data_IF_376305954374
#
_entry.id   IF_376305954374
#
_cell.length_a   1.000
_cell.length_b   1.000
_cell.length_c   1.000
_cell.angle_alpha   90.00
_cell.angle_beta   90.00
_cell.angle_gamma   90.00
#
_symmetry.space_group_name_H-M   'P 1'
#
loop_
_entity.id
_entity.type
_entity.pdbx_description
1 polymer ?
#
# COMPACT_ATOMS: atom_id res chain seq x y z
N UNK A 1 21.05 0.05 2.95
CA UNK A 1 20.29 -1.11 2.65
C UNK A 1 18.89 -0.62 1.87
N UNK A 2 18.49 -0.95 0.71
CA UNK A 2 17.55 -0.20 -0.05
C UNK A 2 16.23 -1.60 0.13
N UNK A 3 15.21 -1.29 0.06
CA UNK A 3 14.08 -2.47 0.01
C UNK A 3 14.46 -3.00 -0.66
N UNK A 4 14.96 -4.29 -0.65
CA UNK A 4 14.85 -5.36 -1.43
C UNK A 4 13.61 -5.96 -1.26
N UNK A 5 13.07 -5.14 -3.07
CA UNK A 5 11.70 -5.81 -3.69
C UNK A 5 12.09 -7.62 -3.70
N UNK A 6 11.36 -7.61 -2.88
CA UNK A 6 11.32 -9.59 -3.08
C UNK A 6 10.69 -10.40 -4.18
N UNK A 7 11.50 -9.97 -5.48
CA UNK A 7 11.22 -10.80 -6.35
C UNK A 7 10.67 -11.89 -6.56
N UNK A 8 9.38 -12.84 -7.08
CA UNK A 8 9.01 -14.19 -7.23
C UNK A 8 8.80 -14.71 -8.72
N UNK A 9 8.88 -15.47 -8.74
CA UNK A 9 8.59 -16.13 -10.40
C UNK A 9 7.91 -17.33 -10.46
N UNK A 10 6.74 -17.29 -11.11
CA UNK A 10 5.80 -18.58 -11.08
C UNK A 10 6.27 -18.98 -12.09
N UNK A 11 6.68 -20.51 -11.82
CA UNK A 11 6.87 -21.55 -13.39
C UNK A 11 7.77 -21.26 -13.79
N UNK A 12 8.79 -20.30 -13.87
CA UNK A 12 10.03 -19.89 -14.31
C UNK A 12 9.71 -18.70 -15.79
N UNK A 13 8.52 -18.48 -15.95
CA UNK A 13 7.79 -17.74 -16.84
C UNK A 13 7.50 -16.29 -16.26
N UNK A 14 6.26 -16.18 -15.66
CA UNK A 14 5.73 -15.29 -15.27
C UNK A 14 6.95 -14.33 -13.96
N UNK A 15 7.22 -13.45 -14.23
CA UNK A 15 7.78 -12.76 -12.88
C UNK A 15 6.86 -11.86 -11.70
N UNK A 16 6.36 -12.21 -10.70
CA UNK A 16 5.32 -11.74 -10.05
C UNK A 16 6.06 -10.75 -9.23
N UNK A 17 5.58 -10.02 -8.95
CA UNK A 17 5.29 -9.05 -7.26
C UNK A 17 4.67 -9.55 -6.53
N UNK A 18 5.61 -10.45 -5.41
CA UNK A 18 5.16 -11.14 -4.67
C UNK A 18 4.76 -10.23 -3.65
N UNK A 19 3.08 -9.34 -3.75
CA UNK A 19 3.29 -8.16 -3.32
C UNK A 19 2.69 -7.94 -1.71
N UNK A 20 2.79 -9.22 -1.13
CA UNK A 20 2.59 -9.47 0.06
C UNK A 20 2.70 -11.19 0.77
N UNK A 21 3.83 -11.10 1.66
CA UNK A 21 3.73 -11.84 2.91
C UNK A 21 2.49 -11.34 4.24
N UNK A 22 1.20 -11.90 3.99
CA UNK A 22 0.35 -11.54 4.76
C UNK A 22 0.19 -12.19 6.00
N UNK A 23 0.84 -12.20 7.01
CA UNK A 23 0.32 -12.78 8.46
C UNK A 23 -1.21 -12.85 8.41
N UNK A 24 -1.47 -11.62 8.33
CA UNK A 24 -3.42 -11.30 8.56
C UNK A 24 -4.49 -11.96 7.15
N UNK A 25 -4.12 -12.50 6.53
CA UNK A 25 -4.63 -13.31 5.63
C UNK A 25 -5.04 -14.65 5.64
N UNK A 26 -6.03 -15.24 5.93
CA UNK A 26 -6.34 -16.29 6.33
C UNK A 26 -5.73 -17.50 4.82
N UNK A 27 -6.06 -16.73 3.69
CA UNK A 27 -5.50 -17.54 2.40
C UNK A 27 -4.93 -16.90 1.64
N UNK A 28 -4.00 -17.86 0.45
CA UNK A 28 -3.14 -17.48 -0.44
C UNK A 28 -3.84 -17.06 -1.26
N UNK A 29 -3.74 -16.03 -2.61
CA UNK A 29 -4.65 -15.61 -3.48
C UNK A 29 -4.06 -14.94 -4.56
N UNK A 30 -4.02 -15.49 -5.86
CA UNK A 30 -3.63 -15.07 -7.16
C UNK A 30 -4.58 -13.53 -7.75
N UNK A 31 -4.27 -12.68 -8.40
CA UNK A 31 -4.91 -12.13 -9.12
C UNK A 31 -5.39 -12.79 -10.32
N UNK A 32 -6.46 -12.35 -10.90
CA UNK A 32 -6.64 -13.02 -12.21
C UNK A 32 -6.19 -12.63 -13.50
N UNK A 33 -5.29 -11.55 -13.36
CA UNK A 33 -3.86 -11.00 -14.06
C UNK A 33 -2.83 -11.85 -14.25
N UNK A 34 -2.72 -12.73 -12.80
CA UNK A 34 -1.31 -13.72 -13.26
C UNK A 34 -1.65 -14.81 -13.80
N UNK A 35 -2.94 -15.20 -13.46
CA UNK A 35 -3.73 -16.62 -14.44
C UNK A 35 -3.55 -16.05 -15.86
N UNK A 36 -3.58 -14.87 -16.44
CA UNK A 36 -3.82 -14.33 -17.38
C UNK A 36 -2.80 -14.17 -18.16
N UNK A 37 -1.45 -14.08 -17.59
CA UNK A 37 0.00 -13.55 -17.53
C UNK A 37 0.88 -15.47 -17.89
N UNK A 38 0.12 -16.19 -17.01
CA UNK A 38 0.77 -17.75 -16.90
C UNK A 38 0.39 -18.03 -18.57
N UNK A 39 -0.86 -18.16 -18.44
CA UNK A 39 -1.78 -18.63 -20.00
C UNK A 39 -1.09 -17.82 -21.47
N UNK A 40 -1.04 -16.26 -21.24
CA UNK A 40 -0.13 -15.92 -22.46
C UNK A 40 1.34 -15.96 -22.31
N UNK A 41 2.38 -16.96 -21.44
CA UNK A 41 3.54 -17.23 -21.16
C UNK A 41 3.45 -18.75 -22.00
N UNK A 42 2.48 -19.40 -22.51
CA UNK A 42 2.35 -20.55 -22.77
C UNK A 42 1.76 -21.52 -22.11
N UNK A 43 2.23 -21.46 -20.75
CA UNK A 43 1.59 -22.28 -19.19
C UNK A 43 0.64 -22.65 -19.57
N UNK A 44 -0.01 -24.13 -18.92
CA UNK A 44 -1.24 -24.48 -18.63
C UNK A 44 -1.69 -24.90 -17.34
N UNK A 45 -1.76 -23.86 -16.68
CA UNK A 45 -1.82 -23.91 -14.79
C UNK A 45 -3.33 -25.01 -14.46
N UNK A 46 -3.23 -25.71 -14.03
CA UNK A 46 -4.30 -26.13 -13.22
C UNK A 46 -5.28 -25.71 -12.57
N UNK A 47 -6.54 -25.58 -13.04
CA UNK A 47 -7.68 -24.53 -12.31
C UNK A 47 -8.91 -25.72 -11.50
N UNK A 48 -9.07 -25.33 -10.50
CA UNK A 48 -9.79 -26.31 -9.81
C UNK A 48 -10.92 -25.48 -9.65
N UNK A 49 -12.65 -25.55 -9.85
CA UNK A 49 -13.52 -25.23 -9.26
C UNK A 49 -14.04 -25.37 -7.46
N UNK A 50 -14.33 -24.59 -7.27
CA UNK A 50 -14.75 -24.94 -5.77
C UNK A 50 -16.17 -24.02 -5.73
N UNK A 51 -16.58 -24.60 -4.03
CA UNK A 51 -17.38 -23.90 -3.70
C UNK A 51 -17.05 -22.52 -3.69
N UNK A 52 -17.91 -21.56 -3.82
CA UNK A 52 -18.12 -20.12 -3.26
C UNK A 52 -17.53 -19.79 -2.26
N UNK A 53 -16.13 -19.27 -2.09
CA UNK A 53 -15.84 -18.65 -0.46
C UNK A 53 -15.72 -17.24 -0.07
N UNK A 54 -16.38 -16.35 0.36
CA UNK A 54 -16.43 -14.85 0.18
C UNK A 54 -14.94 -14.58 1.28
N UNK A 55 -14.20 -13.59 0.69
CA UNK A 55 -12.93 -12.62 1.42
C UNK A 55 -13.18 -11.64 1.23
N UNK A 56 -13.29 -11.15 2.57
CA UNK A 56 -13.45 -9.63 3.00
C UNK A 56 -12.11 -9.26 3.33
N UNK A 57 -11.35 -8.02 1.96
CA UNK A 57 -10.42 -7.66 2.02
C UNK A 57 -10.79 -6.95 3.42
N UNK A 58 -9.92 -5.32 4.10
CA UNK A 58 -9.53 -4.81 5.06
C UNK A 58 -9.75 -3.65 3.93
N UNK A 59 -10.52 -2.28 4.56
CA UNK A 59 -10.51 -1.02 4.22
C UNK A 59 -11.92 -0.56 3.73
N UNK A 60 -12.27 0.73 3.84
CA UNK A 60 -13.25 0.75 4.20
C UNK A 60 -14.44 0.72 2.68
N UNK A 61 -13.95 0.87 1.65
CA UNK A 61 -14.03 0.85 0.04
C UNK A 61 -13.50 -0.52 -0.53
N UNK A 62 -13.34 -1.31 0.67
CA UNK A 62 -12.71 -2.77 0.31
C UNK A 62 -13.97 -3.74 -0.32
N UNK A 63 -13.82 -4.29 -1.11
CA UNK A 63 -15.22 -4.76 -2.10
C UNK A 63 -15.18 -6.34 -1.65
N UNK A 64 -15.96 -7.27 -0.95
CA UNK A 64 -15.73 -8.85 -1.19
C UNK A 64 -15.38 -9.58 -2.33
N UNK A 65 -14.50 -10.18 -2.11
CA UNK A 65 -13.93 -10.70 -3.01
C UNK A 65 -14.41 -12.46 -3.18
N UNK A 66 -15.38 -12.59 -4.28
CA UNK A 66 -15.69 -14.51 -3.85
C UNK A 66 -15.15 -15.06 -4.68
N UNK A 67 -14.11 -15.97 -3.83
CA UNK A 67 -12.99 -17.06 -5.09
C UNK A 67 -14.14 -17.72 -5.48
N UNK A 68 -13.72 -18.85 -6.42
CA UNK A 68 -14.43 -19.77 -7.30
C UNK A 68 -13.56 -20.66 -7.50
N UNK A 69 -12.48 -20.46 -7.15
CA UNK A 69 -11.75 -21.08 -8.40
C UNK A 69 -10.14 -20.94 -7.76
N UNK A 70 -9.70 -22.11 -7.35
CA UNK A 70 -8.22 -22.59 -7.16
C UNK A 70 -7.05 -22.56 -8.48
N UNK A 71 -5.64 -21.89 -8.32
CA UNK A 71 -4.83 -22.74 -9.30
C UNK A 71 -3.95 -22.83 -8.54
N UNK A 72 -3.21 -23.86 -9.07
CA UNK A 72 -1.98 -24.65 -8.67
C UNK A 72 -0.92 -24.36 -9.71
N UNK A 73 -0.04 -23.38 -9.04
CA UNK A 73 1.17 -23.11 -8.95
C UNK A 73 1.98 -24.26 -9.47
N UNK A 74 2.72 -24.67 -10.33
CA UNK A 74 3.25 -25.83 -10.41
C UNK A 74 5.25 -25.13 -9.75
N UNK A 75 5.45 -24.24 -9.64
CA UNK A 75 7.02 -23.66 -9.26
C UNK A 75 6.50 -22.24 -8.85
N UNK A 76 6.84 -21.68 -7.43
CA UNK A 76 7.26 -20.37 -7.00
C UNK A 76 8.40 -20.46 -6.53
N UNK A 77 9.01 -19.58 -6.98
CA UNK A 77 10.78 -19.37 -6.64
C UNK A 77 11.16 -17.91 -6.37
N UNK A 78 11.34 -17.77 -5.21
CA UNK A 78 12.09 -16.42 -4.59
C UNK A 78 13.56 -16.49 -4.90
N UNK A 79 14.04 -15.30 -5.21
CA UNK A 79 15.56 -15.02 -4.80
C UNK A 79 15.87 -14.35 -3.53
N UNK A 80 16.51 -15.12 -3.05
CA UNK A 80 17.10 -14.55 -1.45
C UNK A 80 18.64 -14.20 -1.14
N UNK A 81 19.10 -13.80 -0.52
CA UNK A 81 20.45 -13.66 -0.44
C UNK A 81 21.23 -14.48 -0.26
N UNK A 82 20.81 -15.96 0.59
CA UNK A 82 21.21 -17.32 0.85
C UNK A 82 21.03 -18.23 -0.78
N UNK A 83 20.53 -17.79 -1.56
CA UNK A 83 20.28 -18.62 -3.39
C UNK A 83 18.45 -18.67 -3.05
N UNK A 84 17.88 -19.36 -3.62
CA UNK A 84 16.99 -19.48 -4.56
C UNK A 84 16.09 -20.23 -3.29
N UNK A 85 14.86 -19.89 -2.88
CA UNK A 85 13.24 -20.88 -2.01
C UNK A 85 12.40 -21.37 -3.27
N UNK A 86 12.02 -22.63 -2.88
CA UNK A 86 11.63 -23.45 -3.71
C UNK A 86 9.96 -23.77 -3.24
N UNK A 87 9.12 -23.04 -3.99
CA UNK A 87 7.46 -23.72 -3.39
C UNK A 87 6.88 -24.42 -4.00
N UNK A 88 6.45 -25.64 -4.48
CA UNK A 88 5.69 -26.19 -5.10
C UNK A 88 4.84 -26.76 -5.45
N UNK A 89 3.87 -26.88 -6.13
CA UNK A 89 2.10 -27.42 -6.07
C UNK A 89 1.65 -26.73 -5.08
N UNK A 90 1.61 -25.27 -4.81
CA UNK A 90 0.81 -24.07 -3.68
C UNK A 90 -0.45 -24.16 -4.71
N UNK A 91 -1.47 -23.89 -4.12
CA UNK A 91 -2.82 -23.48 -4.15
C UNK A 91 -2.77 -22.36 -4.20
N UNK A 92 -4.05 -21.68 -4.80
CA UNK A 92 -4.23 -19.74 -4.74
C UNK A 92 -5.36 -19.86 -4.61
N UNK A 93 -6.40 -19.19 -4.11
CA UNK A 93 -7.45 -19.04 -4.81
C UNK A 93 -7.63 -17.94 -5.97
N UNK A 94 -8.48 -17.45 -6.85
CA UNK A 94 -8.12 -16.51 -7.53
C UNK A 94 -9.00 -15.56 -7.58
N UNK A 95 -8.41 -14.29 -7.23
CA UNK A 95 -9.26 -12.73 -7.77
C UNK A 95 -9.79 -12.50 -9.38
N UNK A 96 -10.50 -12.64 -10.00
CA UNK A 96 -10.83 -12.46 -10.61
C UNK A 96 -10.58 -11.28 -11.68
N UNK A 97 -11.49 -10.60 -10.15
CA UNK A 97 -11.41 -9.27 -10.66
C UNK A 97 -10.29 -8.28 -10.61
N UNK A 98 -9.04 -8.29 -10.41
CA UNK A 98 -7.93 -8.25 -9.93
C UNK A 98 -7.34 -8.19 -11.51
N UNK A 99 -6.53 -7.08 -12.01
CA UNK A 99 -6.18 -7.28 -13.34
C UNK A 99 -4.79 -7.05 -13.28
N UNK A 100 -3.89 -6.58 -12.23
CA UNK A 100 -2.96 -6.71 -11.81
C UNK A 100 -2.29 -7.94 -12.02
N UNK A 101 -0.68 -8.18 -11.76
CA UNK A 101 0.19 -9.56 -11.44
C UNK A 101 0.51 -9.45 -10.19
N UNK A 102 -0.45 -10.13 -9.27
CA UNK A 102 -0.15 -10.26 -8.12
C UNK A 102 -0.18 -11.37 -7.08
N UNK A 103 0.40 -11.36 -6.53
CA UNK A 103 0.51 -12.41 -5.83
C UNK A 103 0.15 -12.34 -4.05
N UNK A 104 -0.44 -12.69 -2.86
CA UNK A 104 -0.54 -12.76 -1.82
C UNK A 104 -0.47 -14.36 -1.08
N UNK A 105 0.19 -14.07 -0.16
CA UNK A 105 0.62 -15.59 0.13
C UNK A 105 0.06 -14.97 1.85
N UNK A 106 -0.81 -15.78 2.09
CA UNK A 106 -1.49 -15.76 3.31
C UNK A 106 -0.78 -16.39 4.49
N UNK A 107 -0.93 -16.64 5.90
CA UNK A 107 -0.92 -16.63 7.04
C UNK A 107 -0.55 -18.51 6.89
N UNK A 108 -1.13 -19.35 6.16
CA UNK A 108 -1.05 -20.88 6.56
C UNK A 108 0.52 -21.29 5.73
N UNK A 109 0.57 -20.28 4.23
CA UNK A 109 1.94 -20.62 4.18
C UNK A 109 3.34 -20.19 4.46
N UNK A 110 2.82 -18.73 4.96
CA UNK A 110 4.00 -18.35 6.19
C UNK A 110 4.36 -18.99 7.15
N UNK A 111 3.58 -20.40 7.96
CA UNK A 111 3.53 -20.82 9.03
C UNK A 111 4.82 -21.95 8.38
N UNK A 112 3.65 -22.31 7.62
CA UNK A 112 4.83 -23.63 6.62
C UNK A 112 6.04 -23.09 6.81
N UNK A 113 6.48 -21.54 6.17
CA UNK A 113 7.95 -21.47 5.49
C UNK A 113 9.14 -20.88 7.12
N UNK A 114 8.03 -21.34 8.38
CA UNK A 114 8.56 -20.82 9.26
C UNK A 114 8.62 -19.61 10.31
N UNK A 115 6.99 -18.58 9.87
CA UNK A 115 6.42 -17.34 10.47
C UNK A 115 6.26 -18.04 11.51
N UNK A 116 6.12 -17.02 12.76
CA UNK A 116 5.64 -17.37 14.08
C UNK A 116 6.06 -15.88 14.94
N UNK A 117 5.37 -15.45 15.49
CA UNK A 117 5.11 -14.26 16.03
C UNK A 117 6.18 -14.49 16.90
N UNK A 118 6.44 -15.74 17.79
CA UNK A 118 7.57 -16.22 18.58
C UNK A 118 8.63 -15.80 18.17
N UNK A 119 8.77 -16.54 16.97
CA UNK A 119 10.11 -16.69 16.64
C UNK A 119 10.84 -15.34 15.84
N UNK A 120 9.58 -14.20 15.64
CA UNK A 120 10.02 -12.68 14.90
C UNK A 120 9.97 -12.26 16.43
N UNK A 121 9.63 -12.26 17.53
CA UNK A 121 10.13 -11.28 18.46
C UNK A 121 11.31 -11.94 19.39
N UNK A 122 11.45 -13.30 19.30
CA UNK A 122 13.06 -13.94 19.64
C UNK A 122 13.98 -13.51 18.95
N UNK A 123 13.84 -13.22 17.57
CA UNK A 123 14.56 -12.42 17.11
C UNK A 123 15.02 -11.30 16.76
N UNK A 124 13.84 -10.30 16.56
CA UNK A 124 13.95 -8.87 17.36
C UNK A 124 14.89 -9.09 18.68
N UNK A 125 14.47 -9.81 19.79
CA UNK A 125 15.56 -9.98 21.10
C UNK A 125 16.58 -9.69 21.09
N UNK A 126 17.06 -10.71 20.61
CA UNK A 126 18.70 -11.30 20.30
C UNK A 126 19.15 -9.69 19.46
N UNK A 127 18.59 -8.97 18.59
CA UNK A 127 19.43 -8.01 18.08
C UNK A 127 19.20 -6.58 18.81
N UNK A 128 17.97 -6.47 19.80
CA UNK A 128 17.99 -4.89 20.46
C UNK A 128 16.68 -5.68 21.54
N UNK A 129 17.15 -5.15 22.91
CA UNK A 129 16.42 -5.58 24.27
C UNK A 129 14.84 -4.45 24.00
N UNK A 130 15.38 -3.94 23.42
CA UNK A 130 13.93 -2.07 23.54
C UNK A 130 13.91 -1.72 22.63
N UNK A 131 13.38 -1.51 21.36
CA UNK A 131 13.30 -0.85 20.61
C UNK A 131 12.35 0.26 20.34
N UNK A 132 12.87 1.36 20.28
CA UNK A 132 12.43 2.79 20.35
C UNK A 132 11.87 3.62 18.90
N UNK A 133 10.32 3.87 19.42
CA UNK A 133 9.68 4.22 18.17
C UNK A 133 9.09 5.82 18.37
N UNK A 134 9.97 6.33 19.38
CA UNK A 134 9.68 8.01 18.85
C UNK A 134 9.99 9.15 17.86
N UNK A 135 11.19 8.28 16.97
CA UNK A 135 11.25 9.13 15.65
C UNK A 135 11.11 8.69 14.99
N UNK A 136 9.80 7.55 15.10
CA UNK A 136 9.12 7.18 13.42
C UNK A 136 8.17 8.30 13.23
N UNK A 137 7.93 8.72 12.01
CA UNK A 137 7.54 9.91 11.83
C UNK A 137 6.19 9.51 11.47
N UNK A 138 5.28 10.14 11.03
CA UNK A 138 3.94 9.98 10.83
C UNK A 138 3.95 9.92 9.56
N UNK A 139 4.30 8.55 8.87
CA UNK A 139 4.09 8.11 7.62
C UNK A 139 2.72 8.39 7.32
N UNK A 140 2.39 9.15 6.27
CA UNK A 140 0.83 9.23 5.62
C UNK A 140 0.44 7.76 5.28
N UNK A 141 -0.66 7.84 5.52
CA UNK A 141 -1.04 6.27 5.53
C UNK A 141 -0.72 6.20 4.09
N UNK A 142 0.14 5.25 3.84
CA UNK A 142 0.39 4.99 2.30
C UNK A 142 -0.59 4.54 1.87
N UNK A 143 -1.52 4.51 0.95
CA UNK A 143 -2.55 4.28 -0.13
C UNK A 143 -2.42 2.39 0.46
N UNK A 144 -3.40 2.08 1.53
CA UNK A 144 -2.80 0.52 2.00
C UNK A 144 -2.83 -0.81 0.96
N UNK A 145 -1.55 -0.68 0.96
CA UNK A 145 -1.34 -1.16 -0.72
C UNK A 145 -2.09 -2.87 -0.95
N UNK A 146 -2.43 -3.05 0.21
CA UNK A 146 -2.25 -4.96 0.74
C UNK A 146 -3.73 -4.99 1.49
N UNK A 147 -4.86 -5.60 1.05
CA UNK A 147 -5.81 -6.50 1.37
C UNK A 147 -5.54 -7.63 2.04
N UNK A 148 -5.21 -7.23 3.43
CA UNK A 148 -5.95 -8.35 4.32
C UNK A 148 -6.95 -8.94 3.92
N UNK A 149 -7.17 -9.62 3.98
CA UNK A 149 -7.88 -10.99 3.30
C UNK A 149 -8.83 -11.88 4.68
N UNK A 150 -9.80 -11.79 4.89
CA UNK A 150 -9.97 -12.72 6.10
C UNK A 150 -11.27 -13.35 5.14
N UNK A 151 -11.62 -14.89 6.07
CA UNK A 151 -12.76 -15.89 5.37
C UNK A 151 -13.66 -15.36 5.92
N UNK A 152 -14.71 -15.27 5.65
CA UNK A 152 -16.42 -15.63 6.66
C UNK A 152 -16.83 -17.14 6.80
N UNK A 153 -17.39 -17.27 8.20
CA UNK A 153 -18.05 -18.46 8.31
C UNK A 153 -19.37 -18.49 8.13
N UNK A 154 -19.78 -19.30 6.84
CA UNK A 154 -21.58 -19.10 6.50
C UNK A 154 -22.02 -19.40 8.22
N UNK A 155 -22.46 -19.16 8.97
CA UNK A 155 -23.24 -18.98 9.82
C UNK A 155 -24.47 -18.25 9.57
N UNK A 156 -26.39 -19.01 9.99
CA UNK A 156 -27.16 -18.79 9.12
C UNK A 156 -27.46 -18.21 10.11
N UNK A 157 -27.95 -16.57 10.00
CA UNK A 157 -28.47 -15.53 10.97
C UNK A 157 -27.84 -14.74 11.58
N UNK A 158 -27.21 -13.83 11.51
CA UNK A 158 -26.29 -12.69 12.07
C UNK A 158 -26.66 -11.64 11.84
N UNK A 159 -27.59 -10.37 12.82
CA UNK A 159 -27.91 -8.97 11.92
C UNK A 159 -26.53 -8.01 11.84
N UNK A 160 -26.74 -8.03 10.40
CA UNK A 160 -25.85 -6.74 9.61
C UNK A 160 -25.70 -5.49 10.48
N UNK A 161 -26.13 -5.61 11.54
CA UNK A 161 -26.67 -3.92 12.57
C UNK A 161 -25.06 -4.16 13.15
N UNK A 162 -24.22 -5.07 13.60
CA UNK A 162 -23.04 -5.05 14.34
C UNK A 162 -21.74 -4.93 13.44
N UNK A 163 -21.54 -3.53 13.15
CA UNK A 163 -20.52 -2.94 12.62
C UNK A 163 -19.20 -3.38 13.41
N UNK A 164 -18.59 -4.08 12.16
CA UNK A 164 -16.91 -4.71 12.55
C UNK A 164 -16.48 -3.61 12.76
N UNK A 165 -16.00 -3.81 14.86
CA UNK A 165 -15.56 -2.57 15.19
C UNK A 165 -13.87 -2.45 14.73
N UNK A 166 -13.57 -1.74 13.25
CA UNK A 166 -12.06 -1.67 13.45
C UNK A 166 -10.91 -1.36 15.00
N UNK A 167 -9.81 -1.77 15.07
CA UNK A 167 -9.11 -0.77 16.12
C UNK A 167 -8.64 0.37 15.43
N UNK A 168 -9.75 1.31 15.22
CA UNK A 168 -9.27 2.58 14.78
C UNK A 168 -9.15 3.41 16.18
N UNK A 169 -8.14 4.14 16.70
CA UNK A 169 -8.70 5.17 17.73
C UNK A 169 -9.28 5.84 17.51
N UNK A 170 -10.05 6.37 18.29
CA UNK A 170 -10.96 7.30 18.56
C UNK A 170 -9.84 8.29 18.89
N UNK A 171 -9.81 9.15 17.41
CA UNK A 171 -8.79 10.61 18.32
C UNK A 171 -9.81 11.64 18.31
N UNK A 172 -9.98 11.82 20.32
CA UNK A 172 -11.07 12.32 20.33
C UNK A 172 -10.40 14.19 19.96
N UNK A 173 -11.17 14.46 19.10
CA UNK A 173 -11.50 15.53 18.26
C UNK A 173 -12.24 16.27 19.68
N UNK A 174 -11.43 16.80 20.60
CA UNK A 174 -11.51 18.23 21.59
C UNK A 174 -11.12 18.90 20.65
N UNK A 175 -11.15 19.69 19.54
CA UNK A 175 -10.58 21.34 19.50
C UNK A 175 -11.09 22.24 20.57
N UNK A 176 -10.22 22.19 21.93
CA UNK A 176 -10.67 23.56 22.72
C UNK A 176 -10.58 24.61 21.80
N UNK A 177 -11.45 25.09 21.25
CA UNK A 177 -12.02 26.36 20.66
C UNK A 177 -11.00 27.49 20.57
N UNK A 178 -10.16 27.66 21.43
CA UNK A 178 -9.07 28.58 21.37
C UNK A 178 -7.80 28.32 20.52
N UNK A 179 -7.48 26.95 20.06
CA UNK A 179 -6.63 26.18 19.49
C UNK A 179 -6.70 26.28 17.22
N UNK A 180 -8.21 26.16 17.43
CA UNK A 180 -8.43 27.00 16.05
C UNK A 180 -8.28 28.45 15.64
N UNK A 181 -8.28 29.37 16.52
CA UNK A 181 -7.90 30.85 16.34
C UNK A 181 -6.42 30.61 16.90
N UNK A 182 -5.64 30.59 17.34
CA UNK A 182 -4.25 30.46 17.33
C UNK A 182 -3.81 30.24 15.76
N UNK A 183 -4.01 28.84 15.23
CA UNK A 183 -3.93 28.17 14.06
C UNK A 183 -3.91 29.43 12.56
N UNK A 184 -5.12 29.90 12.97
CA UNK A 184 -6.05 30.65 11.61
C UNK A 184 -5.04 31.80 12.57
N UNK A 185 -4.35 33.22 13.35
CA UNK A 185 -3.66 33.88 13.65
C UNK A 185 -2.41 33.77 12.96
N UNK A 186 -1.81 31.97 13.61
CA UNK A 186 -0.43 32.18 13.00
C UNK A 186 -0.14 32.06 11.71
N UNK A 187 -1.43 31.20 10.88
CA UNK A 187 -1.45 31.14 9.23
C UNK A 187 -1.86 32.25 8.61
N UNK A 188 -2.70 33.18 8.70
CA UNK A 188 -2.99 34.59 8.71
C UNK A 188 -1.71 35.61 9.00
N UNK A 189 -0.71 35.33 9.57
CA UNK A 189 0.85 36.00 9.83
C UNK A 189 1.52 35.89 8.59
N UNK A 190 1.63 34.39 8.76
CA UNK A 190 3.04 33.57 7.72
C UNK A 190 2.23 34.11 6.45
N UNK A 191 1.11 33.97 5.99
CA UNK A 191 0.32 34.35 4.53
C UNK A 191 1.20 35.94 4.23
N UNK A 192 0.55 36.92 5.37
CA UNK A 192 1.38 38.72 5.31
C UNK A 192 2.59 38.49 5.58
N UNK A 193 3.47 38.04 5.89
CA UNK A 193 4.99 37.87 5.44
C UNK A 193 5.67 37.21 4.29
N UNK A 194 4.96 36.32 3.45
CA UNK A 194 4.79 36.00 2.11
C UNK A 194 4.93 37.13 1.27
N UNK A 195 3.24 37.77 1.65
CA UNK A 195 2.77 38.85 0.71
C UNK A 195 4.16 40.28 0.81
N UNK A 196 4.11 40.91 1.99
CA UNK A 196 5.29 41.47 2.08
C UNK A 196 6.89 40.93 1.45
N UNK A 197 7.03 39.57 1.18
CA UNK A 197 8.53 38.99 0.90
C UNK A 197 8.03 39.35 -0.69
N UNK A 198 7.17 39.12 -0.73
CA UNK A 198 6.55 38.83 -2.96
C UNK A 198 6.67 40.35 -3.34
N UNK A 199 6.21 41.61 -2.40
CA UNK A 199 6.22 42.82 -2.83
C UNK A 199 7.65 43.06 -2.96
N UNK A 200 8.30 43.08 -2.04
CA UNK A 200 9.75 43.71 -2.17
C UNK A 200 10.84 43.31 -2.55
N UNK A 201 10.52 41.89 -3.81
CA UNK A 201 11.00 41.71 -4.82
C UNK A 201 10.70 41.63 -5.93
N UNK A 202 9.82 42.70 -6.50
CA UNK A 202 9.24 43.39 -7.38
C UNK A 202 10.11 44.47 -8.05
N UNK A 203 10.87 43.95 -9.36
CA UNK A 203 11.58 45.31 -9.68
C UNK A 203 10.98 46.30 -10.53
N UNK A 204 11.46 47.69 -10.10
CA UNK A 204 11.02 48.92 -10.32
C UNK A 204 11.53 48.92 -11.97
N UNK A 205 10.71 48.80 -12.90
CA UNK A 205 10.93 49.42 -14.27
C UNK A 205 10.64 50.71 -14.14
N UNK A 206 11.81 51.38 -14.84
CA UNK A 206 11.94 52.94 -14.82
C UNK A 206 10.94 53.04 -16.13
N UNK A 207 9.46 54.04 -15.96
CA UNK A 207 9.01 54.74 -16.96
C UNK A 207 9.90 55.24 -17.77
N UNK A 208 9.68 55.05 -19.37
CA UNK A 208 10.59 55.95 -20.29
C UNK A 208 9.32 56.62 -21.12
N UNK A 209 9.35 58.26 -20.65
CA UNK A 209 8.81 59.25 -21.35
C UNK A 209 9.92 59.75 -21.90
N UNK A 210 10.07 59.95 -22.98
CA UNK A 210 10.87 60.67 -23.98
C UNK A 210 10.17 60.83 -24.98
N UNK A 211 9.31 61.84 -25.39
CA UNK A 211 8.76 62.82 -26.29
C UNK A 211 9.45 64.03 -26.93
N UNK A 212 9.92 63.83 -28.37
CA UNK A 212 10.16 65.40 -29.31
C UNK A 212 11.89 65.59 -29.66
N UNK A 213 12.27 65.69 -30.41
CA UNK A 213 14.37 66.24 -30.50
C UNK A 213 13.73 67.56 -30.74
N UNK A 214 14.40 68.59 -30.30
CA UNK A 214 15.04 69.97 -31.01
C UNK A 214 16.47 69.83 -30.61
N UNK A 215 16.82 69.79 -31.74
CA UNK A 215 18.31 70.54 -31.99
C UNK A 215 18.45 71.61 -32.88
N UNK A 216 18.71 72.85 -32.25
CA UNK A 216 19.12 73.76 -32.55
C UNK A 216 20.61 73.94 -33.22
N UNK A 217 21.47 74.06 -34.09
CA UNK A 217 22.26 74.64 -34.12
C UNK A 217 22.27 75.83 -35.66
N UNK A 218 22.44 77.26 -34.86
CA UNK A 218 22.65 78.24 -35.82
C UNK A 218 23.82 78.38 -36.90
N UNK A 219 23.49 78.99 -38.17
CA UNK A 219 24.94 79.73 -38.52
C UNK A 219 25.33 80.74 -37.64
#
# INVERSE_FOLDING_TARGET
>A
MGPEDLTATVDGVVPVRASLLDSGADLSVASGGLVSALLAAGASPEIIVMGPTTLRPYGTDSRPITDTKQVRLGRLEFNTGCGPLMLRGLRVGIDEAEAAVELTLGLPVMQKLGYSEQTLLENARRQQSEWDFADQSDTTPGIAMHRTLRMEELSDGIDDDEGMCCATPELGMTPRLADAEAVRTILMAKVAEQQLTAWKNLPLKPSKTSCWSFKMFSA
#
